data_IF_431157006118
#
_entry.id   IF_431157006118
#
_cell.length_a   1.000
_cell.length_b   1.000
_cell.length_c   1.000
_cell.angle_alpha   90.00
_cell.angle_beta   90.00
_cell.angle_gamma   90.00
#
_symmetry.space_group_name_H-M   'P 1'
#
loop_
_entity.id
_entity.type
_entity.pdbx_description
1 polymer ?
#
# COMPACT_ATOMS: atom_id res chain seq x y z
N UNK A 1 6.95 -21.31 -1.30
CA UNK A 1 6.57 -20.05 -1.49
C UNK A 1 6.47 -18.84 -2.50
N UNK A 2 5.62 -18.02 -2.51
CA UNK A 2 4.76 -17.01 -3.64
C UNK A 2 5.11 -15.54 -3.28
N UNK A 3 5.75 -15.02 -3.91
CA UNK A 3 5.87 -13.25 -3.88
C UNK A 3 4.74 -12.95 -5.07
N UNK A 4 4.09 -11.80 -4.50
CA UNK A 4 3.07 -10.79 -5.32
C UNK A 4 3.12 -9.38 -4.63
N UNK A 5 3.44 -8.48 -5.88
CA UNK A 5 3.72 -7.03 -5.96
C UNK A 5 2.13 -6.54 -6.56
N UNK A 6 1.33 -5.79 -5.51
CA UNK A 6 -0.23 -5.15 -6.11
C UNK A 6 -0.84 -6.16 -6.68
N UNK A 7 -1.79 -6.14 -7.85
CA UNK A 7 -2.60 -7.30 -7.89
C UNK A 7 -2.18 -8.66 -8.29
N UNK A 8 -0.55 -8.54 -8.13
CA UNK A 8 -0.11 -9.55 -7.92
C UNK A 8 0.06 -10.46 -6.49
N UNK A 9 -0.56 -9.56 -5.35
CA UNK A 9 -0.97 -10.08 -3.94
C UNK A 9 -2.27 -10.72 -3.95
N UNK A 10 -3.44 -10.09 -4.84
CA UNK A 10 -4.33 -11.07 -5.40
C UNK A 10 -4.07 -12.06 -5.65
N UNK A 11 -3.43 -12.39 -6.52
CA UNK A 11 -3.35 -13.80 -7.37
C UNK A 11 -2.52 -14.50 -6.55
N UNK A 12 -1.18 -14.08 -5.61
CA UNK A 12 -0.70 -14.97 -5.11
C UNK A 12 -1.74 -15.93 -4.10
N UNK A 13 -2.40 -14.58 -3.03
CA UNK A 13 -3.47 -15.08 -1.88
C UNK A 13 -3.95 -16.09 -2.74
N UNK A 14 -4.82 -15.82 -4.17
CA UNK A 14 -5.84 -17.19 -4.28
C UNK A 14 -4.82 -17.83 -4.62
N UNK A 15 -3.93 -17.80 -5.67
CA UNK A 15 -3.46 -19.28 -5.49
C UNK A 15 -2.70 -20.54 -4.57
N UNK A 16 -2.05 -19.54 -3.37
CA UNK A 16 -2.26 -20.15 -2.19
C UNK A 16 -3.21 -21.12 -1.87
N UNK A 17 -4.50 -20.64 -1.96
CA UNK A 17 -5.49 -21.53 -1.41
C UNK A 17 -6.22 -22.85 -2.39
N UNK A 18 -5.63 -22.56 -3.45
CA UNK A 18 -6.26 -23.48 -4.50
C UNK A 18 -5.07 -23.93 -4.81
N UNK A 19 -3.58 -24.30 -4.48
CA UNK A 19 -2.91 -25.15 -4.36
C UNK A 19 -2.87 -26.07 -3.59
N UNK A 20 -3.47 -25.57 -1.95
CA UNK A 20 -3.89 -25.93 -0.95
C UNK A 20 -4.32 -26.95 -0.73
N UNK A 21 -6.17 -26.41 -1.39
CA UNK A 21 -7.11 -27.08 -1.59
C UNK A 21 -7.41 -28.24 -2.65
N UNK A 22 -6.49 -27.31 -3.55
CA UNK A 22 -6.73 -28.70 -4.42
C UNK A 22 -5.95 -29.73 -5.14
N UNK A 23 -4.59 -29.21 -4.84
CA UNK A 23 -3.27 -30.52 -5.61
C UNK A 23 -2.41 -30.95 -4.45
N UNK A 24 -3.24 -30.26 -3.09
CA UNK A 24 -2.20 -30.96 -1.87
C UNK A 24 -1.07 -30.24 -1.31
N UNK A 25 -0.59 -29.05 -2.24
CA UNK A 25 0.31 -28.26 -2.42
C UNK A 25 0.39 -27.84 -1.24
N UNK A 26 1.08 -27.51 -0.28
CA UNK A 26 1.45 -26.63 1.17
C UNK A 26 2.84 -25.96 0.98
N UNK A 27 2.76 -24.69 1.54
CA UNK A 27 3.55 -23.58 1.36
C UNK A 27 3.70 -22.97 2.85
N UNK A 28 4.99 -23.24 2.51
CA UNK A 28 6.00 -22.24 4.17
C UNK A 28 5.91 -21.00 4.21
N UNK A 29 5.49 -20.23 2.69
CA UNK A 29 5.27 -19.11 3.04
C UNK A 29 5.02 -17.92 1.71
N UNK A 30 4.20 -16.97 2.09
CA UNK A 30 3.45 -15.76 1.35
C UNK A 30 4.15 -14.70 1.25
N UNK A 31 4.28 -13.89 0.41
CA UNK A 31 5.40 -12.89 0.49
C UNK A 31 4.02 -11.43 -0.32
N UNK A 32 4.04 -10.23 -0.04
CA UNK A 32 2.82 -9.92 0.09
C UNK A 32 3.57 -8.24 -0.25
N UNK A 33 3.99 -8.16 -1.46
CA UNK A 33 4.62 -6.51 -1.68
C UNK A 33 3.69 -5.94 -2.02
N UNK A 34 3.44 -4.44 -1.41
CA UNK A 34 2.16 -3.41 -1.61
C UNK A 34 1.09 -3.92 -2.20
N UNK A 35 0.26 -4.56 -0.61
CA UNK A 35 -0.84 -5.31 -1.37
C UNK A 35 -2.43 -4.71 -1.80
N UNK A 36 -3.03 -4.80 -2.37
CA UNK A 36 -4.22 -4.76 -2.46
C UNK A 36 -5.75 -5.01 -1.58
N UNK A 37 -6.61 -4.56 -1.80
CA UNK A 37 -7.90 -5.08 -0.39
C UNK A 37 -8.03 -6.66 -0.51
N UNK A 38 -7.39 -7.43 -1.09
CA UNK A 38 -7.51 -8.66 -1.38
C UNK A 38 -9.39 -9.11 -0.82
N UNK A 39 -9.94 -8.34 -1.50
CA UNK A 39 -11.19 -8.69 -0.66
C UNK A 39 -12.03 -8.03 0.89
N UNK A 40 -10.94 -7.70 1.27
CA UNK A 40 -11.15 -7.44 2.61
C UNK A 40 -12.35 -5.94 2.63
N UNK A 41 -13.50 -5.88 3.21
CA UNK A 41 -13.98 -4.76 2.98
C UNK A 41 -13.54 -3.00 3.56
N UNK A 42 -13.66 -1.90 3.25
CA UNK A 42 -13.10 -0.75 3.82
C UNK A 42 -14.09 -0.02 3.43
N UNK A 43 -15.71 0.31 3.50
CA UNK A 43 -16.09 1.00 2.56
C UNK A 43 -16.49 2.28 3.87
N UNK A 44 -16.97 3.16 2.75
CA UNK A 44 -17.31 4.25 4.63
C UNK A 44 -16.02 4.90 5.47
N UNK A 45 -16.63 5.23 6.45
CA UNK A 45 -16.08 5.81 7.22
C UNK A 45 -14.46 5.19 7.92
N UNK A 46 -14.14 3.49 7.62
CA UNK A 46 -12.92 3.60 7.17
C UNK A 46 -11.86 3.85 6.40
N UNK A 47 -12.67 3.27 4.79
CA UNK A 47 -11.81 3.68 3.81
C UNK A 47 -11.61 5.11 3.70
N UNK A 48 -12.37 5.87 4.00
CA UNK A 48 -11.84 7.72 3.86
C UNK A 48 -11.02 7.98 4.69
N UNK A 49 -10.58 7.24 5.85
CA UNK A 49 -9.76 7.46 7.17
C UNK A 49 -8.62 6.96 6.97
N UNK A 50 -8.11 5.77 6.45
CA UNK A 50 -7.02 4.39 6.30
C UNK A 50 -6.34 5.81 5.46
N UNK A 51 -5.95 6.34 4.81
CA UNK A 51 -5.54 7.07 3.97
C UNK A 51 -4.62 8.12 4.96
N UNK A 52 -5.17 8.34 5.82
CA UNK A 52 -4.58 9.82 6.48
C UNK A 52 -2.81 9.45 6.81
N UNK A 53 -2.75 8.40 7.41
CA UNK A 53 -1.04 8.02 7.70
C UNK A 53 -0.14 7.72 6.27
N UNK A 54 -0.93 7.76 5.56
CA UNK A 54 -0.01 7.96 4.10
C UNK A 54 0.21 9.69 3.75
N UNK A 55 -0.96 9.64 4.50
CA UNK A 55 -1.02 11.54 3.41
C UNK A 55 0.01 12.61 4.38
N UNK A 56 0.07 12.31 5.49
CA UNK A 56 1.17 12.32 6.55
C UNK A 56 3.15 11.72 6.11
N UNK A 57 2.66 11.04 6.04
CA UNK A 57 3.90 10.14 5.48
C UNK A 57 4.51 11.32 4.16
N UNK A 58 4.05 11.74 2.84
CA UNK A 58 3.65 12.07 1.85
C UNK A 58 3.98 13.73 2.70
N UNK A 59 3.74 14.72 3.32
CA UNK A 59 3.71 15.67 3.54
C UNK A 59 4.92 15.66 4.48
N UNK A 60 5.20 14.66 5.22
CA UNK A 60 6.54 14.75 6.15
C UNK A 60 7.95 14.91 4.76
N UNK A 61 7.84 14.41 3.99
CA UNK A 61 8.74 13.90 3.21
C UNK A 61 9.21 15.19 2.24
N UNK A 62 7.71 15.95 1.80
CA UNK A 62 7.79 17.60 0.75
C UNK A 62 8.28 18.52 2.40
N UNK A 63 7.68 17.88 3.41
CA UNK A 63 8.70 19.72 4.16
C UNK A 63 6.85 20.04 4.45
N UNK A 64 6.04 19.68 4.35
CA UNK A 64 4.76 20.57 4.52
C UNK A 64 4.05 20.04 5.46
N UNK A 65 4.98 19.40 6.27
CA UNK A 65 4.44 19.63 8.17
C UNK A 65 4.66 20.79 8.96
N UNK A 66 4.03 20.57 9.87
CA UNK A 66 4.77 21.74 10.92
C UNK A 66 5.77 21.47 11.61
N UNK A 67 6.55 22.56 12.14
CA UNK A 67 8.35 22.52 12.52
C UNK A 67 8.05 21.15 13.98
N UNK A 68 6.87 20.62 14.55
CA UNK A 68 6.81 19.85 15.45
C UNK A 68 6.61 18.28 15.34
N UNK A 69 6.17 18.41 14.09
CA UNK A 69 5.76 17.33 13.69
C UNK A 69 7.15 16.76 12.55
N UNK A 70 7.48 17.76 11.94
CA UNK A 70 8.84 17.72 10.91
C UNK A 70 9.99 17.45 11.29
N UNK A 71 10.11 17.80 12.67
CA UNK A 71 11.46 17.19 13.35
C UNK A 71 11.38 15.33 13.70
N UNK A 72 10.47 14.97 13.85
CA UNK A 72 10.32 13.25 14.36
C UNK A 72 10.15 12.50 12.99
N UNK A 73 11.16 11.28 13.15
CA UNK A 73 11.02 10.29 12.02
C UNK A 73 9.87 9.64 12.14
N UNK A 74 9.69 9.13 10.67
CA UNK A 74 8.24 8.47 10.03
C UNK A 74 8.22 7.14 11.24
N UNK A 75 8.96 6.80 12.16
CA UNK A 75 8.91 5.68 12.81
C UNK A 75 8.18 5.93 13.96
N UNK A 76 8.38 7.57 14.47
CA UNK A 76 8.26 7.88 15.62
C UNK A 76 6.50 9.03 15.58
N UNK A 77 6.37 9.13 14.16
CA UNK A 77 5.60 9.81 13.39
C UNK A 77 4.07 8.91 13.47
N UNK A 78 4.31 8.04 12.23
CA UNK A 78 3.49 7.46 11.90
C UNK A 78 2.06 6.45 13.19
N UNK A 79 2.50 5.89 14.10
CA UNK A 79 2.29 5.22 14.87
C UNK A 79 1.04 5.67 15.98
N UNK A 80 1.42 7.26 16.40
CA UNK A 80 0.21 8.38 16.69
C UNK A 80 -0.85 8.29 15.62
N UNK A 81 -0.39 9.17 13.99
CA UNK A 81 -1.41 8.98 13.29
C UNK A 81 -2.18 7.95 12.97
N UNK A 82 -1.66 6.34 12.77
CA UNK A 82 -2.41 5.48 12.96
C UNK A 82 -3.37 5.44 14.00
N UNK A 83 -3.14 5.12 16.00
CA UNK A 83 -3.82 5.41 16.43
C UNK A 83 -5.09 6.62 16.49
N UNK A 84 -4.67 8.03 16.32
CA UNK A 84 -5.32 8.73 16.34
C UNK A 84 -6.55 8.12 14.94
N UNK A 85 -6.74 7.60 13.72
CA UNK A 85 -7.21 7.30 12.77
C UNK A 85 -8.13 6.35 13.21
N UNK A 86 -7.62 5.37 13.95
CA UNK A 86 -8.50 4.09 14.26
C UNK A 86 -9.26 4.57 15.62
N UNK A 87 -8.45 4.89 16.33
CA UNK A 87 -9.49 5.31 18.14
C UNK A 87 -10.37 7.11 17.66
N UNK A 88 -10.00 7.57 17.50
CA UNK A 88 -10.76 8.69 16.84
C UNK A 88 -11.78 9.29 15.57
N UNK A 89 -10.40 9.26 14.82
CA UNK A 89 -10.90 9.60 13.19
C UNK A 89 -12.47 8.80 12.55
N UNK A 90 -11.90 7.65 12.46
CA UNK A 90 -13.01 6.43 11.81
C UNK A 90 -14.14 6.50 12.98
N UNK A 91 -14.44 6.42 14.57
CA UNK A 91 -15.45 7.05 15.09
C UNK A 91 -16.20 7.93 15.03
N UNK A 92 -15.72 9.13 14.62
CA UNK A 92 -16.06 10.26 14.73
C UNK A 92 -16.70 10.24 12.77
N UNK A 93 -15.82 9.93 11.99
CA UNK A 93 -16.72 10.28 10.72
C UNK A 93 -18.14 9.16 10.53
N UNK A 94 -17.83 8.07 11.51
CA UNK A 94 -18.89 6.85 11.92
C UNK A 94 -20.60 7.61 12.24
N UNK A 95 -19.89 8.75 13.25
CA UNK A 95 -21.41 9.67 14.00
C UNK A 95 -21.67 10.16 12.84
N UNK A 96 -21.17 11.03 11.82
CA UNK A 96 -22.18 11.42 10.27
C UNK A 96 -22.64 12.96 11.59
N UNK A 97 -23.23 12.91 11.38
CA UNK A 97 -24.14 14.56 11.40
C UNK A 97 -24.22 14.76 12.50
N UNK A 98 -24.16 13.28 13.62
CA UNK A 98 -24.64 13.60 14.95
C UNK A 98 -23.45 13.88 15.87
N UNK A 99 -22.05 14.47 15.42
CA UNK A 99 -20.95 15.04 15.29
C UNK A 99 -21.27 16.36 16.14
N UNK A 100 -20.90 16.57 17.04
CA UNK A 100 -20.90 18.22 17.79
C UNK A 100 -20.32 18.97 16.84
N UNK A 101 -20.79 19.99 16.39
CA UNK A 101 -20.18 20.86 15.76
C UNK A 101 -18.34 21.12 16.32
N UNK A 102 -17.98 21.85 17.35
CA UNK A 102 -16.53 21.74 18.16
C UNK A 102 -16.26 20.49 17.47
N UNK A 103 -16.41 19.23 18.24
CA UNK A 103 -16.00 17.92 18.10
C UNK A 103 -15.48 17.52 16.37
N UNK A 104 -16.14 17.93 15.51
CA UNK A 104 -15.75 17.97 14.08
C UNK A 104 -14.71 18.71 13.71
N UNK A 105 -14.74 19.88 14.53
CA UNK A 105 -13.72 21.30 14.17
C UNK A 105 -12.70 20.82 14.64
N UNK A 106 -12.23 20.75 16.00
CA UNK A 106 -11.16 20.09 16.53
C UNK A 106 -10.59 18.80 15.34
N UNK A 107 -11.33 17.79 15.71
CA UNK A 107 -10.68 17.15 14.33
C UNK A 107 -10.35 17.27 13.30
N UNK A 108 -11.32 18.71 12.70
CA UNK A 108 -10.70 18.69 11.45
C UNK A 108 -9.29 19.24 10.58
N UNK A 109 -9.11 19.86 12.16
CA UNK A 109 -7.92 20.91 12.64
C UNK A 109 -6.68 19.59 12.73
N UNK A 110 -6.69 18.38 13.34
CA UNK A 110 -6.17 17.29 13.78
C UNK A 110 -5.90 16.64 12.53
N UNK A 111 -6.80 16.45 11.83
CA UNK A 111 -6.60 16.20 10.20
C UNK A 111 -5.52 16.56 9.22
N UNK A 112 -5.67 17.64 9.15
CA UNK A 112 -5.34 18.87 8.42
C UNK A 112 -3.96 18.84 8.81
N UNK A 113 -3.63 18.87 10.19
CA UNK A 113 -2.08 19.55 11.19
C UNK A 113 -1.14 17.92 10.37
N UNK A 114 -2.15 16.41 10.27
CA UNK A 114 -1.26 15.77 10.17
C UNK A 114 -0.81 15.59 8.47
N UNK A 115 -2.16 15.79 7.59
CA UNK A 115 -2.12 15.72 6.29
C UNK A 115 -0.96 16.96 5.45
N UNK A 116 -0.92 17.97 6.26
CA UNK A 116 -0.40 18.95 6.20
C UNK A 116 -1.33 19.86 4.97
N UNK A 117 -2.01 19.19 5.04
CA UNK A 117 -3.49 20.20 3.78
C UNK A 117 -4.05 21.51 4.72
N UNK A 118 -4.32 22.24 3.64
CA UNK A 118 -5.34 23.28 4.54
C UNK A 118 -6.79 22.71 5.42
N UNK A 119 -6.91 23.53 6.75
CA UNK A 119 -7.94 22.96 7.32
C UNK A 119 -9.21 23.29 6.46
N UNK A 120 -9.44 24.29 5.78
CA UNK A 120 -10.95 24.61 4.93
C UNK A 120 -11.06 23.48 3.84
N UNK A 121 -9.66 22.83 3.37
CA UNK A 121 -9.65 22.06 2.23
C UNK A 121 -10.64 20.53 3.01
N UNK A 122 -10.11 19.99 4.13
CA UNK A 122 -10.35 18.98 5.31
C UNK A 122 -11.97 19.46 5.58
N UNK A 123 -12.41 20.51 6.03
CA UNK A 123 -13.56 20.62 6.10
C UNK A 123 -14.74 20.40 4.55
N UNK A 124 -14.17 20.77 3.47
CA UNK A 124 -15.09 20.68 2.64
C UNK A 124 -15.33 19.45 1.96
N UNK A 125 -14.35 18.77 2.33
CA UNK A 125 -14.57 16.92 2.53
C UNK A 125 -14.96 16.47 3.37
N UNK A 126 -15.60 17.25 4.66
CA UNK A 126 -15.90 16.91 5.97
C UNK A 126 -14.75 15.31 6.62
N UNK A 127 -13.66 16.00 6.10
CA UNK A 127 -12.37 14.97 6.73
C UNK A 127 -12.55 13.35 5.65
N UNK A 128 -13.24 13.40 5.08
CA UNK A 128 -13.10 12.34 3.83
C UNK A 128 -11.89 12.37 2.32
N UNK A 129 -11.40 13.13 2.70
CA UNK A 129 -10.11 13.96 1.50
C UNK A 129 -9.93 12.57 0.25
N UNK A 130 -10.68 12.60 -1.08
CA UNK A 130 -10.03 11.63 -1.85
C UNK A 130 -8.54 11.71 -1.76
N UNK A 131 -7.81 10.50 -2.12
CA UNK A 131 -6.39 10.36 -2.60
C UNK A 131 -6.19 11.53 -3.97
N UNK A 132 -6.60 11.11 -4.68
CA UNK A 132 -6.44 11.87 -5.92
C UNK A 132 -6.53 13.74 -5.97
N UNK A 133 -7.30 14.09 -4.84
CA UNK A 133 -7.28 15.30 -4.43
C UNK A 133 -5.95 16.15 -4.29
N UNK A 134 -5.52 14.82 -3.04
CA UNK A 134 -4.46 15.17 -1.64
C UNK A 134 -3.26 15.06 -2.92
N UNK A 135 -2.94 14.57 -3.84
CA UNK A 135 -2.06 14.17 -4.44
C UNK A 135 -1.79 15.23 -5.54
N UNK A 136 -2.73 16.35 -6.05
CA UNK A 136 -3.04 17.68 -6.55
C UNK A 136 -2.56 18.59 -5.82
N UNK A 137 -3.17 18.71 -4.53
CA UNK A 137 -3.20 19.65 -3.40
C UNK A 137 -1.96 19.96 -2.67
N UNK A 138 -1.36 18.78 -2.32
CA UNK A 138 -0.07 19.23 -0.89
C UNK A 138 0.68 20.44 -2.15
N UNK A 139 1.29 20.28 -3.12
CA UNK A 139 1.89 21.10 -3.26
C UNK A 139 1.93 22.71 -4.71
N UNK A 140 0.45 22.37 -4.78
CA UNK A 140 -0.24 23.16 -5.20
C UNK A 140 0.38 24.45 -5.44
N UNK A 141 0.38 25.11 -4.28
CA UNK A 141 1.49 26.61 -4.21
C UNK A 141 2.30 27.17 -4.60
N UNK A 142 3.01 25.50 -5.28
CA UNK A 142 4.09 25.58 -6.11
C UNK A 142 3.94 24.90 -7.46
N UNK A 143 2.88 25.06 -8.25
CA UNK A 143 2.59 24.76 -9.42
C UNK A 143 2.81 22.81 -9.11
N UNK A 144 2.64 21.96 -8.80
CA UNK A 144 3.64 20.66 -8.20
C UNK A 144 2.55 19.75 -7.37
N UNK A 145 2.09 18.55 -8.62
CA UNK A 145 1.42 17.47 -7.99
C UNK A 145 2.60 16.24 -7.76
N UNK A 146 2.06 15.38 -6.61
CA UNK A 146 2.85 13.93 -5.98
C UNK A 146 2.04 13.12 -6.90
N UNK A 147 3.57 11.84 -7.44
CA UNK A 147 2.61 10.61 -7.35
C UNK A 147 2.17 9.70 -6.61
N UNK A 148 1.59 8.57 -7.44
CA UNK A 148 0.25 8.19 -6.89
C UNK A 148 1.05 6.65 -6.29
N UNK A 149 2.10 6.36 -7.22
CA UNK A 149 2.30 4.78 -6.88
C UNK A 149 4.36 5.04 -6.23
N UNK A 150 4.71 6.49 -6.52
CA UNK A 150 5.03 7.05 -5.44
C UNK A 150 5.49 8.26 -5.22
N UNK A 151 4.86 9.14 -4.23
CA UNK A 151 4.70 10.24 -3.59
C UNK A 151 5.77 11.26 -3.80
N UNK A 152 7.05 10.71 -3.58
CA UNK A 152 8.08 11.17 -3.77
C UNK A 152 8.36 11.96 -4.82
N UNK A 153 7.90 11.70 -5.95
CA UNK A 153 7.75 11.68 -7.30
C UNK A 153 7.51 13.31 -7.40
N UNK A 154 7.64 14.71 -8.53
CA UNK A 154 6.79 15.51 -8.56
C UNK A 154 6.41 15.56 -10.17
N UNK A 155 5.12 15.52 -10.21
CA UNK A 155 4.35 15.87 -11.70
C UNK A 155 4.45 17.42 -11.55
N UNK A 156 3.97 18.06 -12.72
CA UNK A 156 3.73 19.80 -13.52
C UNK A 156 2.54 18.93 -14.47
N UNK A 157 1.58 19.81 -13.94
CA UNK A 157 -0.04 19.86 -15.01
C UNK A 157 -0.28 20.55 -15.94
N UNK A 158 -1.06 20.55 -16.57
CA UNK A 158 -1.76 22.09 -17.80
C UNK A 158 -2.06 22.99 -16.75
N UNK A 159 -2.97 22.93 -15.83
CA UNK A 159 -3.18 23.38 -14.94
C UNK A 159 -3.26 23.32 -13.42
N UNK A 160 -3.13 24.19 -12.48
CA UNK A 160 -2.89 24.13 -10.52
C UNK A 160 -4.35 23.68 -10.08
N UNK A 161 -5.01 24.21 -10.91
CA UNK A 161 -7.04 23.80 -10.04
C UNK A 161 -7.14 22.32 -10.63
N UNK A 162 -8.35 22.14 -9.81
CA UNK A 162 -9.45 20.91 -10.04
C UNK A 162 -9.02 19.92 -8.83
N UNK A 163 -8.89 18.41 -8.96
CA UNK A 163 -9.14 17.56 -7.83
C UNK A 163 -8.42 16.17 -7.84
N UNK A 164 -7.50 15.93 -9.51
CA UNK A 164 -6.56 15.01 -9.66
C UNK A 164 -5.41 15.48 -10.61
N UNK A 165 -4.74 15.08 -10.50
CA UNK A 165 -3.54 14.97 -11.12
C UNK A 165 -3.44 14.45 -12.97
N UNK A 166 -3.47 15.66 -13.65
CA UNK A 166 -2.73 15.09 -14.96
C UNK A 166 -2.58 13.70 -15.24
N UNK A 167 -1.45 13.35 -14.68
CA UNK A 167 -0.47 11.92 -14.76
C UNK A 167 0.09 11.44 -13.39
N UNK A 168 0.65 10.18 -13.21
CA UNK A 168 1.33 9.68 -12.29
C UNK A 168 2.88 10.20 -12.42
N UNK A 169 3.59 11.04 -12.10
CA UNK A 169 4.83 11.41 -11.87
C UNK A 169 5.61 10.14 -12.17
N UNK A 170 5.35 8.98 -11.52
CA UNK A 170 6.36 8.03 -10.51
C UNK A 170 6.15 6.70 -11.77
N UNK A 171 5.27 6.58 -11.99
CA UNK A 171 4.72 5.43 -13.06
C UNK A 171 5.20 6.05 -14.29
N UNK A 172 5.09 7.32 -14.93
CA UNK A 172 5.80 7.92 -15.89
C UNK A 172 7.32 7.29 -16.51
N UNK A 173 8.25 8.38 -14.99
CA UNK A 173 9.49 7.86 -15.23
C UNK A 173 10.16 6.42 -15.09
N UNK A 174 8.98 5.69 -14.65
CA UNK A 174 9.22 4.18 -14.35
C UNK A 174 9.60 3.49 -15.91
N UNK A 175 8.00 4.10 -16.46
CA UNK A 175 7.48 3.56 -17.96
C UNK A 175 8.82 3.92 -19.14
N UNK A 176 9.22 5.14 -18.91
CA UNK A 176 10.66 5.81 -19.54
C UNK A 176 11.78 5.16 -18.98
N UNK A 177 12.19 4.59 -18.09
CA UNK A 177 13.47 3.88 -17.94
C UNK A 177 13.16 2.52 -18.29
N UNK A 178 12.04 1.65 -18.04
CA UNK A 178 11.54 0.56 -17.88
C UNK A 178 11.54 -0.22 -19.59
N UNK A 179 10.87 0.47 -20.14
CA UNK A 179 10.54 0.06 -22.08
C UNK A 179 11.14 -0.05 -22.53
N UNK A 180 12.24 0.82 -22.96
CA UNK A 180 13.52 0.89 -23.76
C UNK A 180 14.19 -0.51 -23.29
N UNK A 181 14.88 -0.56 -21.84
CA UNK A 181 15.12 -1.91 -21.40
C UNK A 181 14.70 -2.90 -21.51
N UNK A 182 13.62 -3.68 -21.06
CA UNK A 182 12.59 -4.98 -21.68
C UNK A 182 12.90 -5.01 -23.19
N UNK A 183 12.85 -3.88 -24.20
CA UNK A 183 12.87 -4.19 -25.35
C UNK A 183 14.05 -4.54 -25.88
N UNK A 184 15.44 -4.11 -25.40
CA UNK A 184 16.61 -4.20 -25.97
C UNK A 184 17.09 -5.78 -25.14
N UNK A 185 16.71 -6.00 -23.95
CA UNK A 185 17.08 -7.16 -23.25
C UNK A 185 16.14 -8.39 -24.17
N UNK A 186 15.24 -8.57 -24.60
CA UNK A 186 14.28 -9.24 -24.91
C UNK A 186 15.00 -9.85 -26.81
N UNK A 187 15.15 -8.29 -27.45
CA UNK A 187 16.22 -8.96 -28.88
C UNK A 187 17.28 -8.46 -29.02
N UNK A 188 18.16 -7.91 -28.01
CA UNK A 188 19.44 -8.54 -28.26
C UNK A 188 20.30 -8.86 -27.49
N UNK A 189 19.58 -9.37 -26.07
CA UNK A 189 20.54 -10.37 -25.31
C UNK A 189 19.74 -11.48 -25.51
N UNK A 190 18.87 -11.80 -25.28
CA UNK A 190 17.84 -13.07 -25.36
C UNK A 190 17.50 -13.34 -27.12
N UNK A 191 17.93 -12.43 -28.18
CA UNK A 191 17.76 -12.72 -29.89
C UNK A 191 16.23 -13.19 -29.72
N UNK A 192 15.32 -12.73 -29.14
CA UNK A 192 14.05 -12.93 -29.53
C UNK A 192 13.31 -12.51 -30.56
N UNK A 193 13.18 -12.33 -31.75
CA UNK A 193 12.85 -11.83 -32.62
C UNK A 193 11.00 -11.59 -32.83
N UNK A 194 10.38 -10.81 -32.94
CA UNK A 194 8.87 -10.66 -32.94
C UNK A 194 8.67 -9.43 -33.04
N UNK A 195 7.39 -9.70 -34.00
CA UNK A 195 7.02 -8.46 -34.65
C UNK A 195 5.70 -7.81 -33.36
N UNK A 196 5.29 -8.73 -32.72
CA UNK A 196 4.24 -8.51 -31.37
C UNK A 196 4.87 -7.10 -30.84
N UNK A 197 4.30 -6.64 -30.39
CA UNK A 197 4.30 -5.07 -29.12
C UNK A 197 4.45 -5.50 -27.90
N UNK A 198 5.55 -4.86 -27.35
CA UNK A 198 5.34 -5.15 -26.01
C UNK A 198 4.58 -4.42 -25.08
N UNK A 199 3.65 -4.86 -24.12
CA UNK A 199 2.62 -4.36 -23.76
C UNK A 199 2.87 -3.74 -22.34
N UNK A 200 3.73 -3.20 -21.75
CA UNK A 200 3.67 -2.80 -20.14
C UNK A 200 2.57 -3.06 -19.29
N UNK A 201 1.25 -2.77 -19.95
CA UNK A 201 0.58 -2.63 -19.38
C UNK A 201 -0.61 -3.37 -20.50
N UNK A 202 -1.00 -5.05 -19.95
CA UNK A 202 -2.34 -4.99 -20.92
C UNK A 202 -3.73 -4.71 -20.67
N UNK A 203 -4.94 -4.40 -22.01
CA UNK A 203 -6.20 -3.72 -21.88
C UNK A 203 -7.25 -4.82 -21.32
N UNK A 204 -6.75 -5.10 -19.85
CA UNK A 204 -7.18 -5.45 -18.80
C UNK A 204 -8.84 -4.64 -18.36
N UNK A 205 -9.35 -3.48 -18.83
CA UNK A 205 -10.10 -3.04 -18.22
C UNK A 205 -11.62 -2.77 -19.00
N UNK A 206 -12.56 -3.27 -18.77
CA UNK A 206 -13.36 -3.44 -17.05
C UNK A 206 -12.61 -5.05 -16.58
N UNK A 207 -12.03 -4.66 -15.91
CA UNK A 207 -11.55 -5.84 -14.60
C UNK A 207 -12.67 -6.62 -13.98
N UNK A 208 -12.85 -7.66 -14.12
CA UNK A 208 -14.12 -8.30 -13.68
C UNK A 208 -13.43 -8.66 -12.25
N UNK A 209 -14.10 -8.09 -11.26
CA UNK A 209 -13.60 -8.13 -9.51
C UNK A 209 -14.98 -8.79 -8.40
N UNK A 210 -15.93 -9.12 -9.33
CA UNK A 210 -16.94 -9.99 -9.08
C UNK A 210 -16.59 -10.87 -7.94
N UNK A 211 -16.67 -11.04 -6.36
CA UNK A 211 -16.70 -12.08 -5.84
C UNK A 211 -14.95 -12.24 -5.40
N UNK A 212 -14.42 -11.33 -5.74
CA UNK A 212 -12.57 -11.37 -4.45
C UNK A 212 -13.24 -11.53 -3.28
N UNK A 213 -12.33 -13.24 -3.22
CA UNK A 213 -12.08 -13.27 -1.58
C UNK A 213 -10.99 -13.66 -1.63
N UNK A 214 -9.88 -13.24 -2.24
CA UNK A 214 -8.35 -13.65 -2.09
C UNK A 214 -8.01 -13.76 -1.08
N UNK A 215 -7.82 -13.13 0.14
CA UNK A 215 -7.90 -12.59 1.74
C UNK A 215 -8.09 -14.03 2.45
N UNK A 216 -9.87 -14.17 2.11
CA UNK A 216 -10.57 -14.99 2.83
C UNK A 216 -9.69 -16.76 2.16
N UNK A 217 -9.56 -16.88 1.12
CA UNK A 217 -8.35 -17.75 0.77
C UNK A 217 -6.79 -18.08 1.13
N UNK A 218 -6.54 -17.15 1.28
CA UNK A 218 -4.91 -17.12 2.18
C UNK A 218 -4.94 -17.32 3.31
N UNK A 219 -6.40 -16.56 3.95
CA UNK A 219 -6.84 -17.00 5.37
C UNK A 219 -7.06 -18.23 5.88
N UNK A 220 -7.87 -19.36 4.93
CA UNK A 220 -8.37 -20.48 5.36
C UNK A 220 -7.07 -21.21 4.97
N UNK A 221 -5.68 -21.03 4.33
CA UNK A 221 -5.25 -21.83 3.59
C UNK A 221 -4.02 -21.68 4.95
N UNK A 222 -4.14 -20.52 5.58
CA UNK A 222 -3.03 -19.99 6.94
C UNK A 222 -4.01 -21.13 8.05
N UNK A 223 -5.02 -21.27 8.03
CA UNK A 223 -5.82 -21.94 9.31
C UNK A 223 -5.72 -23.57 9.06
N UNK A 224 -5.42 -23.93 7.69
CA UNK A 224 -5.84 -25.33 7.49
C UNK A 224 -4.01 -25.74 7.51
N UNK A 225 -2.96 -24.82 7.27
CA UNK A 225 -1.80 -25.15 7.67
C UNK A 225 -1.20 -24.42 8.78
N UNK A 226 -0.25 -24.29 9.43
CA UNK A 226 0.40 -24.00 10.86
C UNK A 226 1.39 -23.89 10.59
N UNK A 227 1.93 -24.28 9.20
CA UNK A 227 3.34 -23.53 8.90
C UNK A 227 3.39 -22.82 7.94
N UNK A 228 2.11 -22.01 7.29
CA UNK A 228 2.07 -21.09 6.57
C UNK A 228 2.14 -19.49 7.16
N UNK A 229 3.26 -19.01 6.88
CA UNK A 229 4.00 -17.97 7.21
C UNK A 229 3.22 -16.55 5.98
N UNK A 230 2.98 -15.48 6.71
CA UNK A 230 3.01 -14.90 5.43
C UNK A 230 3.81 -12.72 6.18
N UNK A 231 4.33 -12.59 5.14
CA UNK A 231 5.26 -11.14 5.01
C UNK A 231 4.12 -10.49 4.21
N UNK A 232 4.17 -9.01 5.05
CA UNK A 232 3.71 -7.47 3.83
C UNK A 232 4.51 -7.18 3.94
N UNK A 233 5.14 -6.35 2.85
CA UNK A 233 6.34 -5.14 2.20
C UNK A 233 5.48 -4.42 1.77
N UNK A 234 5.74 -3.32 2.46
CA UNK A 234 4.73 -1.79 1.69
C UNK A 234 5.81 -0.61 1.78
N UNK A 235 5.64 0.09 0.67
CA UNK A 235 6.35 1.48 0.90
C UNK A 235 5.34 2.60 1.88
N UNK A 236 6.00 3.39 2.56
CA UNK A 236 5.52 4.50 3.19
C UNK A 236 4.80 5.64 2.36
N UNK A 237 5.10 5.65 1.13
CA UNK A 237 4.89 7.10 -0.22
C UNK A 237 4.31 6.13 -0.89
N UNK A 238 3.59 4.90 -0.84
CA UNK A 238 2.97 3.96 -2.09
C UNK A 238 1.10 4.73 -1.71
N UNK A 239 0.74 5.49 -2.44
CA UNK A 239 -0.77 6.12 -2.28
C UNK A 239 -1.51 4.90 -3.26
N UNK A 240 -1.12 3.72 -4.08
CA UNK A 240 -2.15 3.18 -5.28
C UNK A 240 -2.65 1.88 -3.89
N UNK A 241 -1.47 1.39 -3.10
CA UNK A 241 -1.75 0.80 -2.36
C UNK A 241 -1.39 1.15 -0.98
N UNK A 242 -2.35 2.19 -0.35
CA UNK A 242 -1.31 3.21 1.53
C UNK A 242 -0.75 1.41 2.07
N UNK A 243 0.32 1.85 2.84
CA UNK A 243 0.89 1.07 3.69
C UNK A 243 -0.47 0.72 4.80
N UNK A 244 -0.82 1.32 5.29
CA UNK A 244 -1.93 1.37 6.56
C UNK A 244 -3.40 0.33 5.84
N UNK A 245 -3.57 1.24 4.92
CA UNK A 245 -4.79 -0.01 4.41
C UNK A 245 -4.31 -1.43 4.04
N UNK A 246 -3.09 -1.36 3.85
CA UNK A 246 -2.27 -2.98 3.92
C UNK A 246 -2.26 -3.79 5.57
N UNK A 247 -1.82 -2.87 6.73
CA UNK A 247 -1.92 -3.19 8.04
C UNK A 247 -3.33 -3.73 8.12
N UNK A 248 -4.25 -2.74 8.01
CA UNK A 248 -6.03 -3.05 8.09
C UNK A 248 -6.28 -4.24 7.05
N UNK A 249 -5.76 -4.58 6.25
CA UNK A 249 -6.58 -5.92 5.76
C UNK A 249 -5.49 -7.07 6.32
N UNK A 250 -4.46 -7.65 6.62
CA UNK A 250 -3.60 -7.96 7.81
C UNK A 250 -4.55 -8.43 8.87
N UNK A 251 -4.71 -7.32 9.46
CA UNK A 251 -5.63 -7.67 10.82
C UNK A 251 -6.82 -8.22 10.86
N UNK A 252 -7.48 -7.79 9.73
CA UNK A 252 -9.26 -8.32 9.23
C UNK A 252 -8.77 -9.55 8.22
N UNK A 253 -7.83 -10.12 8.09
CA UNK A 253 -7.70 -11.58 7.72
C UNK A 253 -8.24 -12.10 8.55
N UNK A 254 -7.52 -11.73 9.85
CA UNK A 254 -7.41 -12.52 11.39
C UNK A 254 -7.94 -11.45 12.64
N UNK A 255 -9.62 -11.65 12.09
CA UNK A 255 -9.93 -11.04 13.00
C UNK A 255 -9.87 -11.28 14.83
N UNK A 256 -9.64 -13.07 14.67
CA UNK A 256 -9.52 -13.39 16.07
C UNK A 256 -8.46 -13.44 16.48
N UNK A 257 -7.33 -12.70 16.32
CA UNK A 257 -5.83 -12.24 16.28
C UNK A 257 -4.87 -13.83 16.97
N UNK A 258 -5.25 -15.16 15.83
CA UNK A 258 -4.24 -16.14 16.23
C UNK A 258 -3.37 -16.66 14.81
N UNK A 259 -3.34 -15.61 14.19
CA UNK A 259 -1.85 -15.65 13.36
C UNK A 259 -0.67 -14.63 13.41
N UNK A 260 -1.35 -13.39 14.60
CA UNK A 260 -0.20 -13.11 14.59
C UNK A 260 1.60 -12.73 14.52
N UNK A 261 1.81 -14.09 15.35
CA UNK A 261 2.75 -15.18 15.35
C UNK A 261 3.64 -15.74 13.81
N UNK A 262 2.45 -15.04 12.77
CA UNK A 262 2.49 -16.00 11.93
C UNK A 262 2.40 -14.89 10.80
N UNK A 263 2.40 -13.49 10.60
CA UNK A 263 1.94 -12.44 9.71
C UNK A 263 2.88 -11.50 10.25
N UNK A 264 3.46 -11.02 9.46
CA UNK A 264 4.63 -10.13 9.66
C UNK A 264 4.16 -8.67 8.80
N UNK A 265 4.86 -7.54 9.40
CA UNK A 265 4.64 -6.45 8.38
C UNK A 265 6.13 -5.37 8.33
N UNK A 266 6.71 -5.03 7.38
CA UNK A 266 7.89 -4.12 6.67
C UNK A 266 7.53 -2.90 6.09
N UNK A 267 7.90 -2.09 6.86
CA UNK A 267 7.77 -1.03 6.20
C UNK A 267 8.81 -0.09 5.87
N UNK A 268 8.81 0.53 4.61
CA UNK A 268 10.08 1.05 3.61
C UNK A 268 9.86 2.64 3.33
N UNK A 269 11.00 3.44 3.35
CA UNK A 269 10.89 4.74 3.05
C UNK A 269 10.91 5.04 1.04
N UNK A 270 9.94 4.07 0.80
CA UNK A 270 9.84 4.21 -0.27
C UNK A 270 8.68 4.34 -0.88
N UNK A 271 8.23 4.23 -2.22
CA UNK A 271 6.80 3.90 -2.66
C UNK A 271 6.11 2.39 -2.94
N UNK A 272 5.88 2.29 -4.17
CA UNK A 272 4.97 0.83 -4.34
C UNK A 272 6.07 0.02 -4.93
N UNK A 273 7.50 0.08 -5.52
CA UNK A 273 8.54 -0.53 -5.89
C UNK A 273 9.79 -0.07 -4.77
N UNK A 274 9.43 -1.16 -3.64
CA UNK A 274 10.27 -0.62 -2.58
C UNK A 274 12.34 -0.58 -3.04
N UNK A 275 12.05 -1.45 -3.96
CA UNK A 275 13.68 -1.80 -4.70
C UNK A 275 14.43 -1.22 -5.38
N UNK A 276 13.35 0.30 -6.09
CA UNK A 276 13.87 1.34 -6.53
C UNK A 276 14.88 2.31 -5.68
N UNK A 277 15.16 1.65 -4.55
CA UNK A 277 15.75 2.76 -3.98
C UNK A 277 16.61 1.63 -3.17
N UNK A 278 18.21 2.00 -3.41
CA UNK A 278 19.36 1.35 -3.14
C UNK A 278 19.13 0.95 -1.83
N UNK A 279 19.26 1.81 -0.44
CA UNK A 279 18.88 1.33 0.24
C UNK A 279 17.82 0.37 1.09
N UNK A 280 16.88 0.53 0.27
CA UNK A 280 15.16 -0.11 0.72
C UNK A 280 15.61 -1.39 -0.29
N UNK A 281 15.97 -1.59 -1.66
CA UNK A 281 16.43 -2.63 -2.41
C UNK A 281 17.07 -3.93 -1.41
N UNK A 282 18.32 -3.27 -0.81
CA UNK A 282 18.78 -4.07 0.77
C UNK A 282 18.37 -4.29 1.28
N UNK A 283 17.39 -3.89 2.60
CA UNK A 283 16.76 -4.49 3.74
C UNK A 283 15.45 -4.96 3.10
N UNK A 284 14.95 -4.77 1.67
CA UNK A 284 13.82 -5.53 1.40
C UNK A 284 14.54 -6.82 1.25
N UNK A 285 15.32 -6.90 0.47
CA UNK A 285 15.51 -8.47 0.12
C UNK A 285 16.65 -9.45 1.14
N UNK A 286 17.08 -8.38 2.71
CA UNK A 286 17.20 -9.16 4.04
C UNK A 286 16.19 -9.81 4.74
N UNK A 287 14.94 -8.92 4.64
CA UNK A 287 13.77 -9.41 5.01
C UNK A 287 13.08 -10.93 4.48
N UNK A 288 13.10 -10.50 3.09
CA UNK A 288 12.57 -11.90 2.14
C UNK A 288 13.58 -13.25 2.67
N UNK A 289 15.26 -12.82 3.17
CA UNK A 289 16.16 -13.64 2.94
C UNK A 289 15.90 -14.05 4.58
N UNK A 290 15.71 -13.98 5.23
CA UNK A 290 15.25 -13.94 7.02
C UNK A 290 13.82 -14.55 7.19
N UNK A 291 12.77 -13.80 6.21
CA UNK A 291 11.46 -14.48 6.48
C UNK A 291 11.77 -15.93 5.63
N UNK A 292 12.26 -16.52 4.65
CA UNK A 292 12.25 -17.98 4.10
C UNK A 292 13.30 -18.38 5.22
N UNK A 293 14.15 -17.95 5.83
CA UNK A 293 15.48 -19.32 6.75
C UNK A 293 14.27 -18.96 8.28
N UNK A 294 13.56 -18.22 8.42
CA UNK A 294 12.67 -18.56 9.44
C UNK A 294 11.55 -19.56 8.79
N UNK A 295 11.35 -19.38 8.45
CA UNK A 295 9.46 -20.93 7.80
C UNK A 295 10.30 -21.95 7.10
N UNK A 296 11.46 -21.84 6.99
CA UNK A 296 11.65 -23.26 6.28
C UNK A 296 12.49 -24.04 7.03
N UNK A 297 11.70 -25.43 7.09
CA UNK A 297 12.46 -26.34 8.15
C UNK A 297 13.97 -26.67 7.96
N UNK A 298 14.37 -27.06 9.20
CA UNK A 298 15.88 -27.84 9.20
C UNK A 298 15.62 -28.58 8.06
N UNK A 299 17.39 -28.77 7.20
CA UNK A 299 17.71 -30.03 6.27
C UNK A 299 16.62 -31.64 6.93
N UNK A 300 16.61 -32.64 6.64
CA UNK A 300 15.73 -33.70 7.45
C UNK A 300 15.16 -33.54 7.80
N UNK A 301 14.53 -32.17 9.01
CA UNK A 301 13.49 -32.68 9.86
C UNK A 301 12.14 -32.26 9.11
N UNK A 302 10.99 -32.40 9.43
CA UNK A 302 9.75 -32.25 9.39
C UNK A 302 9.43 -30.93 10.14
N UNK A 303 8.94 -30.10 9.44
CA UNK A 303 7.57 -28.79 9.79
C UNK A 303 7.26 -29.72 11.43
N UNK A 304 7.52 -28.54 12.95
CA UNK A 304 7.12 -29.06 13.52
C UNK A 304 6.29 -27.10 14.90
N UNK A 305 5.04 -27.99 15.19
CA UNK A 305 4.99 -26.50 15.97
C UNK A 305 5.56 -26.46 17.19
#
# INVERSE_FOLDING_TARGET
FLIGESYGTTRVAGLAGRLQGSHWMYLNGVILVSPTGLGVNRDGPVGDALPLPYYTATAWYHKALEPALQGRTLAQLLPEVEQFTMDELIPAMAKGGALPAAERDALAARYARYSGLEVGAVKQYNMAVPTSFFWKELLRDQGLTVGRLDSRYRGIDREDAGTSPDFDPALTAWNHAFAPAINHYLRDQLGWKTDLEYWLFGPVNPWNRTGERTGQQLQQAMAENPYLNVMVQSGYFDGGTPYFDAKYTMWNMDPSGRFQDRMSFKGYESGHMMYLRKPDLATSNDDIRAFIRQTTPRPGQPARQ
#
